data_IF_036955675196
#
_entry.id   IF_036955675196
#
_cell.length_a   1.000
_cell.length_b   1.000
_cell.length_c   1.000
_cell.angle_alpha   90.00
_cell.angle_beta   90.00
_cell.angle_gamma   90.00
#
_symmetry.space_group_name_H-M   'P 1'
#
loop_
_entity.id
_entity.type
_entity.pdbx_description
1 polymer ?
#
# COMPACT_ATOMS: atom_id res chain seq x y z
N UNK A 1 -15.30 -19.19 2.85
CA UNK A 1 -14.14 -20.31 2.62
C UNK A 1 -13.16 -19.48 3.25
N UNK A 2 -12.85 -18.22 2.21
CA UNK A 2 -11.46 -17.68 2.78
C UNK A 2 -11.58 -16.73 4.00
N UNK A 3 -12.72 -16.24 4.12
CA UNK A 3 -12.72 -15.10 5.16
C UNK A 3 -12.41 -16.10 6.72
N UNK A 4 -12.95 -17.63 6.37
CA UNK A 4 -13.06 -18.47 7.69
C UNK A 4 -11.64 -19.30 8.69
N UNK A 5 -10.99 -19.66 6.81
CA UNK A 5 -9.66 -19.36 7.31
C UNK A 5 -8.97 -18.47 8.27
N UNK A 6 -9.04 -17.33 7.31
CA UNK A 6 -8.14 -15.87 7.93
C UNK A 6 -8.70 -15.83 9.28
N UNK A 7 -9.92 -16.37 9.86
CA UNK A 7 -10.01 -15.88 11.00
C UNK A 7 -9.34 -16.95 12.24
N UNK A 8 -9.53 -17.88 11.53
CA UNK A 8 -8.54 -19.18 12.20
C UNK A 8 -7.47 -19.33 12.32
N UNK A 9 -6.79 -18.99 11.45
CA UNK A 9 -5.10 -18.52 11.12
C UNK A 9 -4.84 -17.83 12.37
N UNK A 10 -5.46 -15.98 11.98
CA UNK A 10 -5.49 -15.34 13.40
C UNK A 10 -5.89 -15.65 14.51
N UNK A 11 -7.09 -16.39 14.94
CA UNK A 11 -7.41 -16.87 16.50
C UNK A 11 -6.22 -17.77 16.48
N UNK A 12 -5.18 -18.73 15.85
CA UNK A 12 -4.48 -19.63 15.98
C UNK A 12 -3.18 -18.39 16.76
N UNK A 13 -2.85 -17.72 15.57
CA UNK A 13 -2.02 -16.79 16.23
C UNK A 13 -1.88 -16.23 17.29
N UNK A 14 -3.45 -15.51 17.31
CA UNK A 14 -3.80 -15.13 19.01
C UNK A 14 -4.34 -16.12 19.87
N UNK A 15 -3.85 -17.36 19.77
CA UNK A 15 -3.77 -18.35 21.22
C UNK A 15 -2.30 -18.55 21.56
N UNK A 16 -1.58 -18.07 21.08
CA UNK A 16 -0.36 -18.24 21.12
C UNK A 16 0.09 -16.97 22.11
N UNK A 17 0.09 -17.89 23.34
CA UNK A 17 0.94 -16.64 24.46
C UNK A 17 2.48 -16.21 24.35
N UNK A 18 3.08 -16.58 23.31
CA UNK A 18 4.62 -16.02 23.06
C UNK A 18 4.59 -14.83 22.03
N UNK A 19 3.39 -14.50 21.39
CA UNK A 19 2.67 -13.79 20.37
C UNK A 19 2.03 -12.60 21.12
N UNK A 20 1.23 -12.54 22.55
CA UNK A 20 0.50 -11.68 23.60
C UNK A 20 1.96 -11.41 23.88
N UNK A 21 2.90 -11.95 24.50
CA UNK A 21 3.94 -11.13 25.13
C UNK A 21 4.73 -10.42 24.44
N UNK A 22 4.93 -10.71 22.44
CA UNK A 22 5.77 -9.81 22.24
C UNK A 22 4.88 -8.67 21.69
N UNK A 23 3.97 -8.87 21.86
CA UNK A 23 3.00 -7.77 21.49
C UNK A 23 3.05 -6.58 22.56
N UNK A 24 2.99 -6.95 23.78
CA UNK A 24 2.86 -6.40 25.02
C UNK A 24 4.53 -5.20 25.56
N UNK A 25 5.23 -6.57 24.86
CA UNK A 25 6.70 -6.03 24.77
C UNK A 25 7.17 -5.06 23.89
N UNK A 26 5.78 -5.14 22.51
CA UNK A 26 6.31 -4.09 21.36
C UNK A 26 5.61 -2.70 21.58
N UNK A 27 4.72 -2.58 22.67
CA UNK A 27 3.76 -1.65 22.60
C UNK A 27 4.45 -1.03 23.82
N UNK A 28 4.81 -1.83 24.75
CA UNK A 28 5.50 -1.48 25.97
C UNK A 28 6.94 -0.03 25.37
N UNK A 29 8.09 -0.92 24.41
CA UNK A 29 8.74 -0.19 23.64
C UNK A 29 8.32 0.75 22.72
N UNK A 30 7.35 1.18 22.07
CA UNK A 30 6.94 2.11 21.20
C UNK A 30 6.39 3.43 22.50
N UNK A 31 6.04 2.99 23.73
CA UNK A 31 4.97 4.04 24.57
C UNK A 31 6.59 4.16 25.57
N UNK A 32 7.47 3.06 25.60
CA UNK A 32 8.74 3.90 26.60
C UNK A 32 9.45 4.86 25.33
N UNK A 33 9.93 5.14 24.28
CA UNK A 33 9.99 6.02 22.98
C UNK A 33 9.21 7.10 23.53
N UNK A 34 8.14 7.42 23.20
CA UNK A 34 7.02 8.08 23.14
C UNK A 34 7.38 9.56 24.93
N UNK A 35 7.87 8.12 26.11
CA UNK A 35 8.04 8.69 26.91
C UNK A 35 9.29 9.63 27.12
N UNK A 36 10.09 9.08 26.81
CA UNK A 36 11.45 9.53 26.70
C UNK A 36 11.28 11.17 25.06
N UNK A 37 10.59 11.01 24.52
CA UNK A 37 10.15 12.02 23.83
C UNK A 37 9.81 13.17 24.38
N UNK A 38 8.72 13.07 25.37
CA UNK A 38 7.46 13.78 25.79
C UNK A 38 8.59 14.03 27.36
N UNK A 39 9.22 13.27 27.71
CA UNK A 39 10.53 14.02 28.66
C UNK A 39 11.03 14.83 28.20
N UNK A 40 11.70 14.99 27.34
CA UNK A 40 12.26 15.79 26.73
C UNK A 40 11.88 17.56 26.40
N UNK A 41 10.53 17.13 25.73
CA UNK A 41 9.95 17.77 25.48
C UNK A 41 8.90 19.04 26.40
N UNK A 42 9.31 18.03 28.37
CA UNK A 42 8.92 19.10 28.93
C UNK A 42 7.04 18.95 28.62
N UNK A 43 6.53 17.98 28.15
CA UNK A 43 4.99 18.02 28.01
C UNK A 43 4.00 18.00 29.03
N UNK A 44 2.86 18.64 29.44
CA UNK A 44 1.92 18.05 30.43
C UNK A 44 0.93 16.88 29.93
N UNK A 45 1.32 16.12 28.84
CA UNK A 45 1.46 14.43 28.75
C UNK A 45 1.91 13.50 29.26
N UNK A 46 2.94 14.15 29.75
CA UNK A 46 4.27 13.46 30.62
C UNK A 46 3.54 11.97 31.29
N UNK A 47 3.17 12.36 32.40
CA UNK A 47 2.74 11.60 33.34
C UNK A 47 1.60 10.77 32.77
N UNK A 48 0.72 10.87 31.88
CA UNK A 48 0.04 10.10 31.43
C UNK A 48 0.45 9.20 30.27
N UNK A 49 1.43 9.24 29.63
CA UNK A 49 2.19 8.53 28.85
C UNK A 49 3.12 7.74 29.35
N UNK A 50 3.37 8.02 30.67
CA UNK A 50 4.39 7.27 31.79
C UNK A 50 3.43 6.56 32.58
N UNK A 51 2.32 6.63 32.96
CA UNK A 51 1.37 5.69 33.42
C UNK A 51 0.78 4.77 32.58
N UNK A 52 0.59 4.69 31.29
CA UNK A 52 0.38 3.63 29.99
C UNK A 52 1.80 2.93 29.73
N UNK A 53 2.78 3.71 29.94
CA UNK A 53 4.16 2.76 29.69
C UNK A 53 3.85 1.41 30.80
N UNK A 54 3.95 2.23 32.15
CA UNK A 54 4.08 1.07 33.05
C UNK A 54 2.42 0.36 33.44
N UNK A 55 1.85 0.70 33.26
CA UNK A 55 0.82 0.07 32.73
C UNK A 55 0.77 -1.35 31.81
N UNK A 56 1.14 -0.93 30.66
CA UNK A 56 1.80 -1.60 29.69
C UNK A 56 2.90 -2.66 30.01
N UNK A 57 3.76 -2.40 30.71
CA UNK A 57 4.54 -2.86 31.03
C UNK A 57 4.71 -3.87 31.98
N UNK A 58 3.82 -3.49 33.01
CA UNK A 58 3.87 -4.66 34.16
C UNK A 58 2.91 -5.92 33.57
N UNK A 59 1.37 -4.84 32.84
CA UNK A 59 0.07 -5.67 32.60
C UNK A 59 0.86 -7.11 31.47
N UNK A 60 1.93 -6.30 30.39
CA UNK A 60 2.89 -7.48 29.76
C UNK A 60 3.60 -8.70 30.26
N UNK A 61 3.96 -8.48 31.48
CA UNK A 61 4.72 -9.05 32.10
C UNK A 61 3.36 -9.91 32.95
N UNK A 62 3.06 -9.72 33.82
CA UNK A 62 1.94 -10.41 34.83
C UNK A 62 0.94 -11.24 34.30
N UNK A 63 0.18 -10.38 33.57
CA UNK A 63 -1.34 -10.76 32.77
C UNK A 63 -1.61 -10.89 31.84
N UNK A 64 -1.09 -11.58 30.77
CA UNK A 64 -1.30 -11.54 29.33
C UNK A 64 -2.84 -11.59 29.06
N UNK A 65 -3.61 -12.43 29.93
CA UNK A 65 -4.83 -12.63 29.28
C UNK A 65 -5.81 -11.21 29.14
N UNK A 66 -5.17 -10.13 29.92
CA UNK A 66 -6.28 -9.14 30.06
C UNK A 66 -6.04 -8.36 28.94
N UNK A 67 -5.00 -8.48 27.99
CA UNK A 67 -4.26 -8.13 26.49
C UNK A 67 -5.43 -8.69 25.51
N UNK A 68 -5.79 -9.88 26.06
CA UNK A 68 -5.90 -10.45 24.96
C UNK A 68 -7.51 -10.20 23.85
N UNK A 69 -7.79 -9.42 24.67
CA UNK A 69 -9.01 -8.25 24.22
C UNK A 69 -8.87 -7.52 23.29
N UNK A 70 -7.84 -6.63 23.74
CA UNK A 70 -7.04 -5.34 23.20
C UNK A 70 -6.49 -5.46 22.12
N UNK A 71 -5.26 -6.80 22.31
CA UNK A 71 -5.07 -7.52 20.61
C UNK A 71 -5.71 -8.19 19.59
N UNK A 72 -6.53 -8.54 20.44
CA UNK A 72 -7.92 -9.12 19.36
C UNK A 72 -8.15 -7.67 18.53
N UNK A 73 -9.23 -6.51 19.01
CA UNK A 73 -9.24 -5.23 18.24
C UNK A 73 -8.50 -4.86 17.47
N UNK A 74 -6.55 -4.85 18.11
CA UNK A 74 -5.82 -3.88 17.75
C UNK A 74 -5.22 -5.05 16.38
N UNK A 75 -5.17 -6.13 16.49
CA UNK A 75 -5.36 -7.10 14.85
C UNK A 75 -5.98 -7.10 14.04
N UNK A 76 -7.73 -6.97 14.21
CA UNK A 76 -8.82 -6.94 13.49
C UNK A 76 -8.42 -5.23 12.79
N UNK A 77 -8.14 -4.45 13.26
CA UNK A 77 -7.69 -2.77 12.83
C UNK A 77 -6.32 -2.78 11.73
N UNK A 78 -5.52 -3.64 12.36
CA UNK A 78 -4.52 -3.79 11.49
C UNK A 78 -4.68 -4.95 10.08
N UNK A 79 -5.20 -5.52 10.66
CA UNK A 79 -6.03 -6.66 9.07
C UNK A 79 -6.44 -5.61 8.23
N UNK A 80 -7.56 -4.76 9.03
CA UNK A 80 -8.42 -4.33 7.98
C UNK A 80 -7.55 -3.04 7.26
N UNK A 81 -6.42 -2.29 8.06
CA UNK A 81 -5.55 -1.18 7.63
C UNK A 81 -4.64 -2.00 6.41
N UNK A 82 -4.44 -2.82 7.01
CA UNK A 82 -3.09 -3.89 5.71
C UNK A 82 -4.15 -3.84 4.61
N UNK A 83 -5.29 -4.09 4.10
CA UNK A 83 -6.49 -4.29 3.27
C UNK A 83 -6.58 -3.19 2.41
N UNK A 84 -6.82 -1.92 3.41
CA UNK A 84 -6.72 -0.70 2.60
C UNK A 84 -5.41 -0.12 2.08
N UNK A 85 -4.18 -0.20 2.81
CA UNK A 85 -2.76 -0.19 2.13
C UNK A 85 -2.64 -0.47 1.03
N UNK A 86 -2.70 -1.94 1.03
CA UNK A 86 -2.46 -2.87 -0.16
C UNK A 86 -3.22 -2.33 -1.63
N UNK A 87 -4.89 -1.40 -1.33
CA UNK A 87 -5.36 -0.89 -2.59
C UNK A 87 -4.67 0.69 -2.66
N UNK A 88 -4.43 0.66 -1.41
CA UNK A 88 -3.97 2.84 -2.04
C UNK A 88 -2.49 2.53 -2.63
N UNK A 89 -1.38 1.78 -2.22
CA UNK A 89 -0.43 1.48 -2.55
C UNK A 89 -0.33 0.89 -3.99
N UNK A 90 -1.16 -0.06 -4.25
CA UNK A 90 -1.65 -0.42 -5.50
C UNK A 90 -2.11 0.59 -6.68
N UNK A 91 -2.97 1.22 -5.83
CA UNK A 91 -3.36 2.84 -6.90
C UNK A 91 -2.20 3.86 -7.26
N UNK A 92 -1.78 4.03 -5.98
CA UNK A 92 -0.97 5.42 -6.47
C UNK A 92 0.30 4.63 -7.30
N UNK A 93 0.53 3.49 -7.35
CA UNK A 93 2.06 2.37 -8.16
C UNK A 93 1.48 2.57 -9.34
N UNK A 94 0.12 2.27 -9.69
CA UNK A 94 -0.64 2.89 -11.18
C UNK A 94 -0.72 3.70 -11.33
N UNK A 95 -1.22 4.91 -10.56
CA UNK A 95 -1.28 6.73 -10.83
C UNK A 95 0.75 7.01 -11.25
N UNK A 96 1.23 7.12 -10.40
CA UNK A 96 2.68 7.07 -10.56
C UNK A 96 3.72 6.32 -11.94
N UNK A 97 3.09 5.41 -12.17
CA UNK A 97 3.81 4.71 -13.49
C UNK A 97 3.07 5.18 -14.42
N UNK A 98 1.44 5.30 -14.61
CA UNK A 98 0.78 5.45 -15.57
C UNK A 98 1.01 7.23 -16.06
N UNK A 99 0.75 8.17 -14.68
CA UNK A 99 1.13 9.40 -15.09
C UNK A 99 2.71 9.64 -15.52
N UNK A 100 3.49 9.27 -15.18
CA UNK A 100 5.00 9.12 -15.69
C UNK A 100 5.48 8.94 -17.00
N UNK A 101 4.64 7.64 -17.26
CA UNK A 101 4.64 7.06 -18.81
C UNK A 101 3.86 8.80 -19.90
N UNK A 102 2.73 8.72 -19.59
CA UNK A 102 2.00 9.65 -19.71
C UNK A 102 2.77 11.12 -20.02
N UNK A 103 3.60 11.26 -18.97
CA UNK A 103 4.05 12.84 -19.26
C UNK A 103 5.22 12.89 -20.00
N UNK A 104 6.04 11.62 -20.05
CA UNK A 104 7.51 11.29 -20.64
C UNK A 104 7.01 11.19 -21.65
N UNK A 105 5.59 10.60 -22.65
CA UNK A 105 5.70 10.73 -23.84
C UNK A 105 4.49 12.12 -24.49
N UNK A 106 4.53 13.07 -23.36
CA UNK A 106 3.83 14.51 -23.39
C UNK A 106 5.57 15.15 -23.91
N UNK A 107 6.15 15.21 -22.70
CA UNK A 107 7.18 15.47 -23.22
C UNK A 107 8.21 15.62 -24.05
N UNK A 108 8.35 14.32 -25.01
CA UNK A 108 9.21 13.97 -26.14
C UNK A 108 8.59 13.90 -26.94
N UNK A 109 6.89 14.38 -27.02
CA UNK A 109 5.87 15.21 -27.99
C UNK A 109 6.40 13.85 -29.00
N UNK A 110 6.42 12.69 -28.89
CA UNK A 110 6.58 11.64 -30.06
C UNK A 110 5.02 11.73 -30.96
N UNK A 111 4.72 12.33 -31.88
CA UNK A 111 3.81 12.13 -32.79
C UNK A 111 3.83 11.08 -33.46
N UNK A 112 3.00 10.03 -32.53
CA UNK A 112 3.13 8.43 -33.56
C UNK A 112 1.47 8.32 -34.16
N UNK A 113 1.15 9.66 -34.04
CA UNK A 113 0.05 9.88 -35.01
C UNK A 113 -0.37 10.60 -36.07
N UNK A 114 1.19 11.19 -36.32
CA UNK A 114 0.56 12.66 -36.81
C UNK A 114 -0.78 13.79 -36.26
N UNK A 115 -0.74 13.21 -35.04
CA UNK A 115 -2.52 13.78 -34.75
C UNK A 115 -2.27 15.59 -34.43
N UNK A 116 -1.51 16.22 -35.03
CA UNK A 116 -1.57 17.76 -35.26
C UNK A 116 -2.31 18.09 -36.52
N UNK A 117 -3.06 18.71 -36.51
CA UNK A 117 -3.54 19.12 -37.28
C UNK A 117 -2.64 20.25 -38.28
N UNK A 118 -2.07 19.89 -38.98
CA UNK A 118 -1.72 20.87 -39.97
C UNK A 118 -2.09 21.70 -40.96
N UNK A 119 -2.03 22.77 -40.21
CA UNK A 119 -3.69 23.63 -41.53
C UNK A 119 -2.74 24.29 -42.74
N UNK A 120 -1.21 23.79 -43.39
CA UNK A 120 -0.85 23.86 -44.43
C UNK A 120 -0.43 22.44 -45.05
N UNK A 121 -0.87 21.67 -44.68
CA UNK A 121 -0.93 20.44 -45.58
C UNK A 121 -1.83 20.45 -46.58
N UNK A 122 -1.55 20.19 -48.05
CA UNK A 122 -2.70 20.45 -48.93
C UNK A 122 -3.50 18.86 -48.74
N UNK A 123 -3.30 17.86 -48.05
CA UNK A 123 -3.51 16.60 -48.03
C UNK A 123 -3.02 15.25 -46.57
N UNK A 124 -4.12 15.08 -46.07
CA UNK A 124 -3.33 13.97 -44.92
C UNK A 124 -3.38 12.88 -45.20
N UNK A 125 -3.63 12.89 -46.43
CA UNK A 125 -3.60 11.36 -47.29
C UNK A 125 -1.81 11.16 -47.16
N UNK A 126 -1.62 9.91 -46.44
CA UNK A 126 0.11 9.61 -46.46
C UNK A 126 -0.32 8.48 -47.99
N UNK A 127 0.45 8.89 -49.08
CA UNK A 127 0.37 7.60 -49.88
C UNK A 127 1.26 6.06 -49.56
N UNK A 128 0.44 5.25 -49.63
CA UNK A 128 1.34 3.86 -49.10
C UNK A 128 2.12 3.36 -49.84
N UNK A 129 3.17 3.09 -50.09
CA UNK A 129 4.05 2.95 -50.82
C UNK A 129 3.96 1.74 -51.24
N UNK A 130 4.08 1.18 -53.09
CA UNK A 130 3.75 -0.02 -53.18
C UNK A 130 4.54 -0.83 -52.83
N UNK A 131 4.06 -2.07 -52.20
CA UNK A 131 4.96 -3.19 -51.18
C UNK A 131 5.13 -4.37 -52.15
N UNK A 132 6.45 -4.62 -52.53
CA UNK A 132 7.02 -5.25 -53.46
C UNK A 132 6.26 -6.91 -53.42
N UNK A 133 5.36 -7.21 -52.11
CA UNK A 133 4.34 -8.84 -51.88
C UNK A 133 2.67 -7.97 -52.14
N UNK A 134 2.43 -6.77 -53.07
CA UNK A 134 1.42 -6.41 -53.22
C UNK A 134 0.10 -7.77 -53.64
N UNK A 135 0.90 -8.40 -54.60
CA UNK A 135 0.36 -9.58 -55.39
C UNK A 135 -0.01 -10.28 -54.60
N UNK A 136 1.15 -11.13 -53.95
CA UNK A 136 1.05 -12.03 -53.25
C UNK A 136 0.10 -11.91 -52.21
N UNK A 137 -0.29 -10.92 -51.74
CA UNK A 137 -1.18 -10.83 -50.55
C UNK A 137 -2.18 -11.08 -50.43
N UNK A 138 -2.80 -9.98 -51.99
CA UNK A 138 -4.45 -10.37 -52.39
C UNK A 138 -4.66 -11.65 -52.33
N UNK A 139 -3.70 -12.68 -53.15
CA UNK A 139 -4.08 -13.58 -53.25
C UNK A 139 -4.40 -14.73 -52.35
N UNK A 140 -3.90 -13.91 -51.06
CA UNK A 140 -4.54 -14.73 -49.73
C UNK A 140 -5.60 -14.75 -48.79
N UNK A 141 -6.11 -13.63 -49.19
CA UNK A 141 -7.86 -12.84 -48.76
C UNK A 141 -9.15 -13.93 -49.15
N UNK A 142 -8.65 -14.06 -49.98
CA UNK A 142 -10.06 -15.66 -50.48
C UNK A 142 -9.75 -16.88 -50.08
#
# INVERSE_FOLDING_TARGET
MIREEIAAEVQKLLLDQGSLRKFGLTMAGVFGAFTIIAFYRMSTAFPLVFLLFLGFYGVGITYPQGLKRIYLWWMTFAITLGYFMTRVILSLLFYVMFTVIGLITRIFKSDMLDERYDSHASSYWQRRQPSKDAKRRLEQQY
#
